data_IF_427231396194
#
_entry.id   IF_427231396194
#
_cell.length_a   1.000
_cell.length_b   1.000
_cell.length_c   1.000
_cell.angle_alpha   90.00
_cell.angle_beta   90.00
_cell.angle_gamma   90.00
#
_symmetry.space_group_name_H-M   'P 1'
#
loop_
_entity.id
_entity.type
_entity.pdbx_description
1 polymer ?
#
# COMPACT_ATOMS: atom_id res chain seq x y z
N UNK A 1 -1.62 -8.94 34.93
CA UNK A 1 -0.52 -8.16 34.11
C UNK A 1 -0.78 -6.82 33.19
N UNK A 2 0.21 -5.66 33.71
CA UNK A 2 -0.09 -4.79 34.07
C UNK A 2 -0.80 -3.88 32.51
N UNK A 3 -2.01 -3.45 32.35
CA UNK A 3 -2.54 -2.67 31.10
C UNK A 3 -1.98 -1.25 31.57
N UNK A 4 -0.35 -0.91 31.20
CA UNK A 4 0.12 0.34 30.97
C UNK A 4 -0.33 0.44 28.99
N UNK A 5 -0.94 1.70 29.42
CA UNK A 5 -1.73 2.54 28.14
C UNK A 5 -0.93 2.25 27.10
N UNK A 6 -1.08 1.24 26.28
CA UNK A 6 -0.49 1.29 24.83
C UNK A 6 -1.03 2.19 23.81
N UNK A 7 0.09 3.40 24.35
CA UNK A 7 -0.33 4.69 23.47
C UNK A 7 -0.03 4.39 21.71
N UNK A 8 -1.32 4.49 20.86
CA UNK A 8 -0.94 4.04 19.73
C UNK A 8 0.17 4.84 19.49
N UNK A 9 1.27 4.26 18.59
CA UNK A 9 2.31 4.88 17.83
C UNK A 9 1.35 6.06 16.66
N UNK A 10 1.10 6.94 17.09
CA UNK A 10 0.26 7.55 16.26
C UNK A 10 0.86 8.99 15.43
N UNK A 11 1.14 9.15 13.89
CA UNK A 11 1.26 10.64 13.63
C UNK A 11 -0.05 11.42 13.15
N UNK A 12 -0.05 12.43 14.04
CA UNK A 12 -1.06 13.16 14.38
C UNK A 12 -1.45 14.57 12.76
N UNK A 13 -1.68 14.36 11.98
CA UNK A 13 -1.65 15.51 11.11
C UNK A 13 -3.03 16.61 11.38
N UNK A 14 -2.60 17.89 12.22
CA UNK A 14 -3.70 18.14 12.10
C UNK A 14 -3.91 19.78 11.70
N UNK A 15 -5.15 20.00 11.46
CA UNK A 15 -5.13 20.94 10.37
C UNK A 15 -5.93 22.31 11.33
N UNK A 16 -5.30 23.55 11.15
CA UNK A 16 -5.18 24.74 11.71
C UNK A 16 -5.49 25.64 11.08
N UNK A 17 -7.23 26.47 10.63
CA UNK A 17 -7.14 27.63 10.02
C UNK A 17 -6.21 28.62 10.15
N UNK A 18 -5.85 29.16 9.57
CA UNK A 18 -4.89 30.86 9.96
C UNK A 18 -6.21 31.51 9.84
N UNK A 19 -6.05 32.68 10.91
CA UNK A 19 -6.61 34.07 10.60
C UNK A 19 -6.32 34.79 9.75
N UNK A 20 -7.63 35.39 9.31
CA UNK A 20 -7.54 36.40 7.83
C UNK A 20 -6.60 37.66 8.68
N UNK A 21 -5.42 37.81 8.13
CA UNK A 21 -4.98 39.08 8.01
C UNK A 21 -5.92 40.25 6.36
N UNK A 22 -6.34 41.54 7.02
CA UNK A 22 -7.22 41.77 6.05
C UNK A 22 -5.37 42.52 5.25
N UNK A 23 -5.64 41.59 3.87
CA UNK A 23 -4.84 42.33 2.75
C UNK A 23 -5.42 42.31 1.69
N UNK A 24 -4.86 43.62 0.59
CA UNK A 24 -6.05 44.03 -0.43
C UNK A 24 -6.93 43.27 -1.43
N UNK A 25 -7.99 43.44 -2.37
CA UNK A 25 -8.27 42.89 -2.85
C UNK A 25 -8.13 41.64 -4.00
N UNK A 26 -8.09 40.21 -3.58
CA UNK A 26 -7.72 39.04 -4.33
C UNK A 26 -7.35 38.11 -3.70
N UNK A 27 -7.56 38.18 -2.57
CA UNK A 27 -7.60 36.93 -1.47
C UNK A 27 -7.69 35.73 -1.91
N UNK A 28 -6.44 34.74 -2.28
CA UNK A 28 -6.15 33.17 -1.86
C UNK A 28 -6.54 32.20 -0.60
N UNK A 29 -7.02 31.62 -0.63
CA UNK A 29 -7.51 31.05 0.74
C UNK A 29 -6.07 29.96 0.95
N UNK A 30 -5.85 30.17 2.39
CA UNK A 30 -4.49 29.30 2.68
C UNK A 30 -4.87 28.49 3.90
N UNK A 31 -4.25 27.32 3.97
CA UNK A 31 -4.88 26.97 5.03
C UNK A 31 -2.88 25.87 5.85
N UNK A 32 -3.22 25.80 7.01
CA UNK A 32 -2.02 25.48 7.33
C UNK A 32 -2.20 24.03 7.91
N UNK A 33 -1.36 22.82 7.63
CA UNK A 33 -0.83 21.54 7.60
C UNK A 33 -0.08 21.17 8.76
N UNK A 34 -0.34 20.63 10.19
CA UNK A 34 0.82 20.69 10.84
C UNK A 34 1.20 19.45 11.04
N UNK A 35 2.33 18.61 11.00
CA UNK A 35 2.33 16.88 10.59
C UNK A 35 3.53 16.56 12.10
N UNK A 36 3.40 16.07 13.35
CA UNK A 36 3.53 16.12 14.27
C UNK A 36 4.46 14.72 14.28
N UNK A 37 5.46 14.46 14.78
CA UNK A 37 6.39 12.99 14.94
C UNK A 37 6.74 13.02 16.48
N UNK A 38 6.19 11.94 16.97
CA UNK A 38 6.64 12.12 18.85
C UNK A 38 7.40 11.07 18.84
N UNK A 39 8.18 10.54 17.28
CA UNK A 39 9.16 9.43 17.90
C UNK A 39 10.64 9.93 17.60
N UNK A 40 11.57 9.08 18.31
CA UNK A 40 12.97 9.38 18.24
C UNK A 40 13.52 9.22 17.06
N UNK A 41 12.96 8.65 16.05
CA UNK A 41 13.51 8.74 14.60
C UNK A 41 12.81 9.72 13.58
N UNK A 42 13.47 9.95 12.35
CA UNK A 42 12.73 10.86 11.45
C UNK A 42 11.94 9.51 10.15
N UNK A 43 10.90 10.42 10.22
CA UNK A 43 9.73 9.99 9.26
C UNK A 43 9.39 10.31 7.77
N UNK A 44 9.09 9.67 6.73
CA UNK A 44 8.78 10.26 5.21
C UNK A 44 7.31 9.41 5.28
N UNK A 45 6.41 9.76 5.23
CA UNK A 45 5.02 9.50 4.80
C UNK A 45 3.94 10.29 4.39
N UNK A 46 3.06 9.14 3.35
CA UNK A 46 2.05 10.00 2.49
C UNK A 46 1.13 10.35 3.97
N UNK A 47 0.53 11.43 3.84
CA UNK A 47 -0.14 11.97 4.91
C UNK A 47 -1.78 12.47 3.91
N UNK A 48 -3.02 11.80 4.63
CA UNK A 48 -4.41 12.31 3.79
C UNK A 48 -5.18 13.26 4.81
N UNK A 49 -5.23 14.23 3.93
CA UNK A 49 -6.40 15.10 4.42
C UNK A 49 -7.98 14.65 3.60
N UNK A 50 -8.67 14.28 4.74
CA UNK A 50 -10.16 14.63 4.44
C UNK A 50 -10.89 15.45 3.63
N UNK A 51 -11.61 15.24 2.42
CA UNK A 51 -11.46 16.38 1.81
C UNK A 51 -12.85 17.51 2.58
N UNK A 52 -13.29 16.37 3.69
CA UNK A 52 -14.18 17.21 3.96
C UNK A 52 -13.47 18.69 5.21
N UNK A 53 -11.96 18.57 4.97
CA UNK A 53 -11.03 19.43 5.81
C UNK A 53 -10.94 20.43 5.15
N UNK A 54 -11.04 20.39 3.54
CA UNK A 54 -10.68 20.83 2.93
C UNK A 54 -11.73 22.30 1.70
N UNK A 55 -12.74 22.56 3.07
CA UNK A 55 -13.73 23.53 2.03
C UNK A 55 -13.39 24.73 1.95
N UNK A 56 -13.77 25.00 0.91
CA UNK A 56 -13.52 26.74 0.20
C UNK A 56 -12.26 26.59 -0.96
N UNK A 57 -12.08 25.45 -1.11
CA UNK A 57 -10.38 25.08 -1.94
C UNK A 57 -11.34 24.50 -3.22
N UNK A 58 -10.54 24.87 -4.09
CA UNK A 58 -10.89 24.23 -6.20
C UNK A 58 -9.85 22.96 -5.72
N UNK A 59 -10.43 21.70 -6.19
CA UNK A 59 -9.67 20.49 -6.35
C UNK A 59 -8.14 20.61 -7.38
N UNK A 60 -8.79 21.30 -8.58
CA UNK A 60 -8.55 21.52 -9.60
C UNK A 60 -6.95 22.36 -9.52
N UNK A 61 -6.84 23.01 -8.68
CA UNK A 61 -5.86 24.65 -8.29
C UNK A 61 -5.39 24.11 -6.83
N UNK A 62 -5.72 23.24 -6.17
CA UNK A 62 -5.05 23.02 -5.15
C UNK A 62 -3.67 22.35 -5.13
N UNK A 63 -2.83 23.36 -4.20
CA UNK A 63 -1.06 23.00 -3.98
C UNK A 63 -0.99 22.69 -2.87
N UNK A 64 -0.14 22.21 -2.32
CA UNK A 64 0.55 22.06 -1.10
C UNK A 64 2.24 22.20 -1.19
N UNK A 65 2.68 23.14 -0.25
CA UNK A 65 3.92 23.19 0.24
C UNK A 65 4.46 23.31 1.48
N UNK A 66 6.00 22.90 1.51
CA UNK A 66 6.45 23.16 2.92
C UNK A 66 6.67 24.56 3.28
N UNK A 67 6.30 24.78 4.31
CA UNK A 67 6.10 26.11 5.10
C UNK A 67 8.04 26.50 5.06
N UNK A 68 8.95 25.30 5.70
CA UNK A 68 10.52 25.67 5.63
C UNK A 68 10.70 25.80 4.67
N UNK A 69 10.68 25.13 3.25
CA UNK A 69 11.49 25.18 1.87
C UNK A 69 10.62 26.05 1.29
N UNK A 70 9.88 26.05 0.69
CA UNK A 70 8.92 26.52 0.16
C UNK A 70 8.45 26.11 -1.20
N UNK A 71 8.94 24.81 -1.14
CA UNK A 71 8.96 23.68 -2.64
C UNK A 71 7.32 23.27 -2.17
N UNK A 72 7.03 23.16 -3.47
CA UNK A 72 5.78 22.42 -3.80
C UNK A 72 6.24 20.76 -3.80
N UNK A 73 5.34 20.17 -3.08
CA UNK A 73 4.79 18.58 -3.43
C UNK A 73 4.14 18.05 -4.41
N UNK A 74 4.77 16.98 -4.74
CA UNK A 74 3.89 16.19 -5.17
C UNK A 74 2.43 15.95 -4.76
N UNK A 75 1.48 15.84 -5.52
CA UNK A 75 -0.23 15.10 -4.77
C UNK A 75 -0.97 14.05 -5.49
N UNK A 76 -1.62 13.58 -4.65
CA UNK A 76 -2.72 13.41 -5.14
C UNK A 76 -4.35 12.79 -4.53
N UNK A 77 -5.22 13.02 -5.42
CA UNK A 77 -6.22 12.56 -4.84
C UNK A 77 -7.16 11.13 -5.10
N UNK A 78 -8.01 10.61 -3.91
CA UNK A 78 -8.13 9.51 -3.88
C UNK A 78 -9.85 9.53 -3.92
N UNK A 79 -10.37 8.63 -4.73
CA UNK A 79 -11.61 8.14 -5.18
C UNK A 79 -11.80 7.50 -4.34
N UNK A 80 -12.47 6.71 -3.14
CA UNK A 80 -12.42 5.43 -2.82
C UNK A 80 -13.47 4.76 -3.02
N UNK A 81 -14.67 5.90 -3.17
CA UNK A 81 -16.14 5.08 -3.43
C UNK A 81 -16.33 4.92 -4.92
N UNK A 82 -15.63 5.48 -5.62
CA UNK A 82 -15.63 5.63 -7.32
C UNK A 82 -17.49 6.59 -7.48
N UNK A 83 -17.62 7.35 -6.98
CA UNK A 83 -18.77 8.46 -7.23
C UNK A 83 -18.22 9.63 -8.40
N UNK A 84 -16.67 9.55 -8.28
CA UNK A 84 -16.41 10.77 -9.31
C UNK A 84 -15.68 11.59 -8.36
N UNK A 85 -15.85 12.20 -7.22
CA UNK A 85 -15.66 12.93 -6.42
C UNK A 85 -14.47 12.54 -5.14
N UNK A 86 -13.54 13.02 -4.91
CA UNK A 86 -12.55 12.69 -4.27
C UNK A 86 -12.53 12.65 -2.57
N UNK A 87 -12.41 11.62 -2.26
CA UNK A 87 -11.96 11.63 -0.98
C UNK A 87 -11.45 12.00 -0.10
N UNK A 88 -9.98 11.79 -0.39
CA UNK A 88 -9.21 12.59 0.34
C UNK A 88 -8.12 12.85 -0.81
N UNK A 89 -7.17 14.07 -0.02
CA UNK A 89 -5.91 14.77 -0.89
C UNK A 89 -4.47 13.91 0.14
N UNK A 90 -4.04 13.48 -0.89
CA UNK A 90 -2.04 12.94 -0.16
C UNK A 90 -1.23 13.90 -0.66
N UNK A 91 -0.54 13.87 0.41
CA UNK A 91 1.15 14.19 -0.06
C UNK A 91 1.91 14.13 0.95
N UNK A 92 3.31 14.19 0.43
CA UNK A 92 4.43 13.08 1.38
C UNK A 92 4.77 14.14 1.98
N UNK A 93 5.15 13.71 3.86
CA UNK A 93 5.46 14.72 4.83
C UNK A 93 6.67 14.23 4.83
N UNK A 94 7.80 15.13 5.26
CA UNK A 94 9.26 14.63 5.91
C UNK A 94 9.28 15.27 7.18
N UNK A 95 9.33 14.53 8.58
CA UNK A 95 9.24 15.13 9.53
C UNK A 95 10.68 14.29 10.64
N UNK A 96 10.78 15.66 10.79
CA UNK A 96 12.74 15.13 11.90
C UNK A 96 12.07 14.09 12.93
N UNK A 97 12.75 13.36 14.27
CA UNK A 97 12.37 13.09 14.92
C UNK A 97 12.30 14.48 16.48
N UNK A 98 10.80 13.82 17.16
CA UNK A 98 10.51 14.95 17.85
C UNK A 98 10.24 16.28 17.84
N UNK A 99 9.79 16.40 16.30
CA UNK A 99 9.67 17.44 15.82
C UNK A 99 8.05 17.58 14.78
N UNK A 100 7.82 19.13 14.49
CA UNK A 100 6.75 18.85 13.66
C UNK A 100 6.80 20.24 12.33
N UNK A 101 6.87 19.29 11.24
CA UNK A 101 6.62 20.04 9.96
C UNK A 101 5.28 20.59 9.49
N UNK A 102 5.65 21.79 9.17
CA UNK A 102 4.24 22.82 8.75
C UNK A 102 4.61 23.00 7.15
N UNK A 103 2.91 22.15 6.44
CA UNK A 103 2.60 22.79 5.06
C UNK A 103 1.28 23.83 5.06
N UNK A 104 1.76 24.35 3.47
CA UNK A 104 0.56 25.59 3.36
C UNK A 104 -0.03 24.64 2.32
N UNK A 105 -1.24 24.53 2.75
CA UNK A 105 -2.46 24.87 1.15
C UNK A 105 -2.66 26.22 0.50
N UNK A 106 -2.63 26.27 -0.67
CA UNK A 106 -2.97 27.29 -1.22
C UNK A 106 -3.38 26.85 -2.78
N UNK A 107 -4.22 27.72 -3.37
CA UNK A 107 -5.08 27.62 -4.48
C UNK A 107 -3.89 28.14 -5.50
N UNK A 108 -3.54 27.71 -6.53
CA UNK A 108 -2.47 27.59 -7.72
C UNK A 108 -2.93 26.80 -8.86
N UNK A 109 -3.45 27.19 -10.23
CA UNK A 109 -3.75 26.36 -10.92
C UNK A 109 -3.04 25.90 -11.69
N UNK A 110 -1.68 27.03 -12.13
CA UNK A 110 -0.24 27.25 -12.62
C UNK A 110 0.77 26.27 -12.00
N UNK A 111 0.56 26.67 -11.09
CA UNK A 111 2.17 25.97 -10.33
C UNK A 111 1.93 24.31 -10.72
N UNK A 112 3.62 24.03 -10.83
CA UNK A 112 3.64 22.95 -11.60
C UNK A 112 4.25 21.93 -10.25
N UNK A 113 3.37 20.91 -10.15
CA UNK A 113 3.94 19.41 -9.27
C UNK A 113 4.73 19.13 -9.69
N UNK A 114 5.93 18.48 -8.77
CA UNK A 114 7.20 18.52 -9.25
C UNK A 114 7.11 16.47 -9.46
N UNK A 115 7.92 16.12 -10.95
CA UNK A 115 7.76 15.16 -11.37
C UNK A 115 8.66 13.59 -10.59
N UNK A 116 8.08 12.55 -10.43
CA UNK A 116 8.68 11.76 -9.92
C UNK A 116 8.64 9.99 -10.67
N UNK A 117 9.85 9.64 -11.16
CA UNK A 117 9.70 7.98 -11.45
C UNK A 117 9.64 7.27 -10.12
N UNK A 118 9.46 7.21 -8.97
CA UNK A 118 8.95 6.62 -8.34
C UNK A 118 7.28 6.76 -8.08
N UNK A 119 6.62 5.75 -8.03
CA UNK A 119 5.53 6.12 -7.91
C UNK A 119 4.69 4.29 -7.26
N UNK A 120 3.68 4.60 -6.69
CA UNK A 120 2.51 3.43 -5.89
C UNK A 120 2.25 2.92 -7.16
N UNK A 121 2.56 1.47 -7.66
CA UNK A 121 1.52 1.03 -8.89
C UNK A 121 0.95 0.14 -8.73
N UNK A 122 -0.45 -0.69 -9.15
CA UNK A 122 -0.71 -1.90 -9.27
C UNK A 122 -1.87 -2.39 -9.95
N UNK A 123 -1.83 -3.72 -10.90
CA UNK A 123 -2.67 -4.10 -11.88
C UNK A 123 -2.67 -5.06 -11.71
N UNK A 124 -3.82 -5.76 -12.65
CA UNK A 124 -4.15 -7.25 -12.77
C UNK A 124 -3.19 -7.30 -13.58
N UNK A 125 -2.81 -9.37 -13.74
CA UNK A 125 -1.84 -9.66 -14.62
C UNK A 125 -2.95 -10.92 -15.03
N UNK A 126 -3.13 -10.43 -16.31
CA UNK A 126 -4.25 -11.70 -17.32
C UNK A 126 -3.06 -12.72 -17.53
N UNK A 127 -2.10 -12.29 -18.34
CA UNK A 127 -0.34 -12.95 -19.25
C UNK A 127 -0.18 -14.03 -17.78
N UNK A 128 -0.13 -13.69 -16.50
CA UNK A 128 0.33 -14.77 -15.29
C UNK A 128 -1.53 -15.12 -14.73
N UNK A 129 -1.70 -16.00 -15.36
CA UNK A 129 -3.22 -16.44 -14.91
C UNK A 129 -3.72 -15.74 -13.48
N UNK A 130 -3.76 -14.72 -14.38
CA UNK A 130 -4.78 -13.64 -13.41
C UNK A 130 -4.40 -13.14 -12.08
N UNK A 131 -2.81 -13.39 -11.61
CA UNK A 131 -2.03 -12.81 -10.92
C UNK A 131 -2.95 -11.31 -10.76
N UNK A 132 -2.75 -10.52 -9.71
CA UNK A 132 -2.87 -9.09 -8.76
C UNK A 132 -1.59 -8.71 -8.04
N UNK A 133 -1.16 -7.72 -8.87
CA UNK A 133 0.35 -7.25 -8.52
C UNK A 133 0.45 -5.75 -7.89
N UNK A 134 1.34 -5.07 -6.72
CA UNK A 134 1.47 -4.04 -6.82
C UNK A 134 2.76 -3.68 -6.00
N UNK A 135 3.65 -2.82 -5.99
CA UNK A 135 4.71 -2.19 -6.14
C UNK A 135 4.94 -0.71 -5.13
N UNK A 136 5.95 -0.40 -4.82
CA UNK A 136 6.62 1.11 -4.81
C UNK A 136 7.71 1.03 -5.09
N UNK A 137 8.45 2.38 -4.87
CA UNK A 137 9.92 2.28 -4.90
C UNK A 137 10.89 1.37 -3.89
N UNK A 138 10.43 0.65 -2.96
CA UNK A 138 11.43 -0.55 -2.13
C UNK A 138 11.21 -1.37 -2.46
N UNK A 139 9.51 -2.30 -2.42
CA UNK A 139 9.20 -3.86 -2.59
C UNK A 139 8.15 -3.84 -3.61
N UNK A 140 7.96 -4.75 -4.06
CA UNK A 140 6.74 -5.12 -5.08
C UNK A 140 6.23 -6.58 -4.18
N UNK A 141 4.70 -7.19 -4.53
CA UNK A 141 3.97 -8.06 -4.28
C UNK A 141 3.00 -8.74 -5.25
N UNK A 142 2.83 -9.88 -5.31
CA UNK A 142 1.45 -10.67 -5.99
C UNK A 142 0.69 -11.12 -5.00
N UNK A 143 -0.86 -11.54 -5.48
CA UNK A 143 -1.36 -12.88 -5.01
C UNK A 143 -1.95 -13.48 -6.66
N UNK A 144 -2.52 -14.78 -6.66
CA UNK A 144 -2.53 -15.26 -7.20
C UNK A 144 -4.12 -15.40 -7.58
N UNK A 145 -4.31 -15.24 -8.84
CA UNK A 145 -5.86 -15.36 -9.62
C UNK A 145 -7.04 -16.23 -9.42
N UNK A 146 -7.98 -16.00 -10.22
CA UNK A 146 -9.08 -17.56 -10.65
C UNK A 146 -8.73 -17.93 -11.57
N UNK A 147 -7.70 -17.66 -12.63
CA UNK A 147 -7.47 -18.49 -13.91
C UNK A 147 -6.21 -19.43 -12.90
N UNK A 148 -5.38 -19.06 -12.12
CA UNK A 148 -4.19 -19.58 -11.66
C UNK A 148 -4.88 -20.51 -10.50
N UNK A 149 -6.02 -20.57 -9.95
CA UNK A 149 -6.80 -21.93 -9.07
C UNK A 149 -7.53 -22.89 -9.86
N UNK A 150 -7.92 -22.52 -11.35
CA UNK A 150 -9.17 -23.31 -12.00
C UNK A 150 -7.48 -24.55 -12.62
N UNK A 151 -6.12 -23.53 -12.68
CA UNK A 151 -4.87 -24.67 -13.55
C UNK A 151 -4.77 -25.73 -12.35
N UNK A 152 -4.49 -25.25 -11.20
CA UNK A 152 -3.83 -25.36 -9.94
C UNK A 152 -5.02 -27.03 -9.87
N UNK A 153 -5.95 -26.72 -9.86
CA UNK A 153 -7.10 -28.00 -9.35
C UNK A 153 -7.03 -29.01 -10.90
N UNK A 154 -6.46 -28.61 -12.30
CA UNK A 154 -6.38 -29.29 -12.84
C UNK A 154 -5.35 -29.88 -12.84
N UNK A 155 -4.43 -29.77 -11.83
CA UNK A 155 -3.29 -30.27 -12.07
C UNK A 155 -1.96 -29.78 -12.99
N UNK A 156 -1.80 -28.37 -13.69
CA UNK A 156 -1.33 -27.70 -13.94
C UNK A 156 0.22 -27.65 -13.33
N UNK A 157 1.52 -28.01 -13.80
CA UNK A 157 2.29 -27.39 -13.23
C UNK A 157 2.76 -26.35 -13.23
N UNK A 158 3.06 -25.92 -11.99
CA UNK A 158 3.38 -23.84 -12.10
C UNK A 158 2.06 -23.59 -11.21
N UNK A 159 1.15 -23.80 -11.18
CA UNK A 159 -0.07 -23.21 -10.74
C UNK A 159 -0.49 -23.32 -9.38
N UNK A 160 -0.73 -22.31 -8.95
CA UNK A 160 -0.77 -22.39 -7.26
C UNK A 160 -2.45 -22.01 -6.88
N UNK A 161 -2.79 -22.55 -5.53
CA UNK A 161 -4.24 -22.22 -5.27
C UNK A 161 -3.43 -21.52 -3.39
N UNK A 162 -3.34 -20.22 -3.28
CA UNK A 162 -3.08 -19.74 -1.85
C UNK A 162 -3.33 -18.42 -2.19
N UNK A 163 -3.97 -18.19 -0.79
CA UNK A 163 -4.17 -17.16 -0.19
C UNK A 163 -3.38 -16.17 0.57
N UNK A 164 -2.08 -16.69 -0.14
CA UNK A 164 -0.76 -16.02 0.43
C UNK A 164 -0.62 -15.11 -0.46
N UNK A 165 0.36 -14.23 0.04
CA UNK A 165 0.94 -12.55 -0.57
C UNK A 165 2.24 -12.91 -0.46
N UNK A 166 2.96 -12.94 -1.84
CA UNK A 166 4.58 -12.99 -2.71
C UNK A 166 5.13 -11.42 -2.52
N UNK A 167 6.18 -12.13 -2.23
CA UNK A 167 7.17 -10.77 -1.81
C UNK A 167 8.54 -10.81 -2.67
N UNK A 168 8.19 -9.89 -3.68
CA UNK A 168 9.60 -9.72 -4.35
C UNK A 168 10.43 -8.48 -4.01
N UNK A 169 11.93 -9.13 -4.03
CA UNK A 169 12.73 -8.56 -3.49
C UNK A 169 13.14 -7.26 -4.44
N UNK A 170 13.26 -5.76 -4.24
CA UNK A 170 13.83 -4.72 -4.97
C UNK A 170 15.07 -4.83 -4.80
N UNK A 171 16.20 -4.27 -5.66
CA UNK A 171 17.55 -3.67 -5.85
C UNK A 171 17.46 -1.97 -6.00
N UNK A 172 15.83 -1.35 -6.45
CA UNK A 172 16.11 -0.78 -7.35
C UNK A 172 14.71 0.19 -7.19
N UNK A 173 14.66 1.43 -7.52
CA UNK A 173 12.97 2.06 -6.71
C UNK A 173 12.71 2.30 -8.11
N UNK A 174 13.02 1.63 -9.04
CA UNK A 174 12.26 2.06 -10.13
C UNK A 174 10.95 1.06 -10.11
N UNK A 175 10.25 1.42 -10.86
CA UNK A 175 8.54 0.23 -11.60
C UNK A 175 9.32 -1.19 -12.14
N UNK A 176 9.41 -2.01 -11.62
CA UNK A 176 9.91 -3.91 -12.02
C UNK A 176 8.62 -4.65 -12.87
N UNK A 177 7.54 -4.01 -12.19
CA UNK A 177 6.31 -5.46 -12.74
C UNK A 177 5.82 -5.22 -14.24
N UNK A 178 6.06 -4.35 -14.28
CA UNK A 178 5.75 -4.31 -16.16
C UNK A 178 6.79 -4.72 -16.71
N UNK A 179 7.82 -4.70 -16.46
CA UNK A 179 9.04 -5.50 -17.29
C UNK A 179 9.80 -6.69 -16.99
N UNK A 180 9.54 -6.89 -15.19
CA UNK A 180 9.37 -8.73 -15.41
C UNK A 180 8.52 -9.38 -15.59
N UNK A 181 6.96 -9.06 -15.56
CA UNK A 181 5.81 -9.80 -16.45
C UNK A 181 6.19 -10.12 -18.13
N UNK A 182 6.59 -8.76 -18.86
CA UNK A 182 7.04 -9.06 -19.90
C UNK A 182 7.98 -9.70 -20.64
N UNK A 183 9.04 -9.63 -19.08
CA UNK A 183 10.18 -11.00 -19.15
C UNK A 183 9.69 -12.47 -18.89
N UNK A 184 8.77 -12.53 -18.28
CA UNK A 184 7.91 -13.94 -18.08
C UNK A 184 7.65 -14.61 -19.15
N UNK A 185 6.91 -13.61 -20.20
CA UNK A 185 6.13 -13.60 -21.78
C UNK A 185 6.89 -14.46 -22.38
N UNK A 186 8.10 -13.78 -22.21
CA UNK A 186 9.37 -14.06 -23.47
C UNK A 186 9.84 -15.79 -22.75
N UNK A 187 10.27 -15.29 -21.50
CA UNK A 187 11.14 -16.40 -20.82
C UNK A 187 10.41 -16.67 -19.59
N UNK A 188 9.92 -18.48 -19.41
CA UNK A 188 9.66 -18.64 -18.33
C UNK A 188 10.62 -18.34 -16.73
N UNK A 189 9.85 -17.98 -16.05
CA UNK A 189 10.75 -17.81 -14.68
C UNK A 189 11.66 -16.77 -14.60
N UNK A 190 11.45 -15.50 -15.77
CA UNK A 190 12.26 -14.33 -15.80
C UNK A 190 12.35 -13.67 -14.24
N UNK A 191 11.58 -13.23 -13.72
CA UNK A 191 11.53 -12.81 -12.44
C UNK A 191 12.33 -13.51 -11.13
N UNK A 192 12.34 -14.76 -11.35
CA UNK A 192 13.27 -15.71 -10.80
C UNK A 192 15.20 -15.53 -10.61
N UNK A 193 15.04 -14.62 -11.59
CA UNK A 193 16.29 -14.59 -12.01
C UNK A 193 17.21 -12.89 -11.33
N UNK A 194 18.31 -12.40 -10.87
CA UNK A 194 18.18 -11.45 -10.39
C UNK A 194 19.22 -10.47 -11.90
N UNK A 195 18.52 -9.55 -12.28
CA UNK A 195 19.55 -9.16 -13.64
C UNK A 195 19.78 -7.82 -13.42
N UNK A 196 19.84 -6.89 -12.21
CA UNK A 196 20.21 -5.87 -11.42
C UNK A 196 19.34 -5.42 -10.69
N UNK A 197 17.96 -5.30 -10.87
CA UNK A 197 17.13 -4.74 -10.29
C UNK A 197 16.35 -5.51 -8.99
N UNK A 198 16.20 -6.79 -8.90
CA UNK A 198 16.14 -7.34 -7.80
C UNK A 198 15.16 -8.85 -8.39
N UNK A 199 14.85 -9.28 -7.25
CA UNK A 199 13.75 -11.07 -8.30
C UNK A 199 12.64 -11.49 -6.95
N UNK A 200 12.46 -12.30 -7.58
CA UNK A 200 11.61 -12.77 -6.42
C UNK A 200 11.98 -14.20 -6.06
N UNK A 201 12.74 -14.07 -4.95
CA UNK A 201 13.18 -15.11 -3.87
C UNK A 201 12.55 -15.82 -3.12
N UNK A 202 10.96 -15.59 -3.17
CA UNK A 202 10.06 -15.73 -1.68
C UNK A 202 9.57 -16.85 -2.68
N UNK A 203 9.34 -18.17 -2.00
CA UNK A 203 8.47 -19.34 -2.38
C UNK A 203 7.17 -19.56 -1.36
N UNK A 204 6.03 -18.94 -1.61
CA UNK A 204 5.04 -18.83 -0.95
C UNK A 204 4.68 -20.17 -0.56
N UNK A 205 4.73 -21.09 -1.73
CA UNK A 205 3.94 -22.25 -1.51
C UNK A 205 2.63 -22.94 -1.10
N UNK A 206 2.37 -23.43 0.11
CA UNK A 206 1.31 -23.76 0.43
C UNK A 206 1.43 -22.82 1.70
N UNK A 207 2.28 -22.01 2.45
CA UNK A 207 2.53 -21.03 3.13
C UNK A 207 1.32 -19.56 3.17
N UNK A 208 1.34 -18.96 4.26
CA UNK A 208 0.09 -18.11 3.92
C UNK A 208 1.20 -16.70 3.81
N UNK A 209 2.49 -17.01 2.99
CA UNK A 209 3.36 -15.51 2.75
C UNK A 209 3.43 -14.60 4.28
N UNK A 210 3.37 -13.53 2.86
CA UNK A 210 3.91 -11.72 3.63
C UNK A 210 2.46 -11.02 4.53
N UNK A 211 0.78 -11.76 4.30
CA UNK A 211 -0.12 -11.26 4.53
C UNK A 211 -1.54 -12.07 4.20
N UNK A 212 -1.25 -13.54 4.08
CA UNK A 212 -2.12 -14.74 3.89
C UNK A 212 -2.93 -14.81 5.37
N UNK A 213 -4.15 -14.59 5.54
CA UNK A 213 -5.20 -14.94 6.62
C UNK A 213 -5.97 -16.12 6.83
N UNK A 214 -6.56 -16.34 7.63
CA UNK A 214 -7.05 -17.82 7.76
C UNK A 214 -7.89 -17.86 8.90
N UNK A 215 -9.26 -18.82 9.18
CA UNK A 215 -9.87 -18.90 10.11
C UNK A 215 -9.68 -19.76 10.89
N UNK A 216 -8.77 -19.71 12.47
CA UNK A 216 -8.83 -20.91 13.17
C UNK A 216 -9.54 -21.37 13.78
N UNK A 217 -9.73 -22.62 14.14
CA UNK A 217 -10.52 -23.46 14.76
C UNK A 217 -10.13 -25.16 14.92
N UNK A 218 -10.25 -25.22 16.61
CA UNK A 218 -9.97 -26.01 16.71
C UNK A 218 -7.99 -26.36 16.68
N UNK A 219 -7.61 -27.87 15.92
CA UNK A 219 -6.23 -27.38 15.40
C UNK A 219 -6.20 -27.27 13.99
N UNK A 220 -7.05 -26.71 13.48
CA UNK A 220 -7.15 -26.63 12.08
C UNK A 220 -7.05 -25.23 11.83
N UNK A 221 -6.43 -24.70 10.61
CA UNK A 221 -6.16 -23.33 9.99
C UNK A 221 -7.16 -23.32 8.43
N UNK A 222 -8.80 -23.16 8.48
CA UNK A 222 -8.78 -22.71 7.28
C UNK A 222 -8.68 -21.60 6.60
N UNK A 223 -8.11 -21.71 5.41
CA UNK A 223 -7.97 -20.34 4.49
C UNK A 223 -8.92 -20.45 3.33
N UNK A 224 -8.64 -19.47 2.59
CA UNK A 224 -9.38 -18.72 1.21
C UNK A 224 -8.38 -19.58 0.10
N UNK A 225 -8.82 -19.85 -0.62
CA UNK A 225 -8.74 -20.36 -1.83
C UNK A 225 -7.94 -18.80 -2.98
N UNK A 226 -7.74 -18.47 -3.77
CA UNK A 226 -7.54 -17.50 -4.70
C UNK A 226 -8.45 -16.49 -4.51
N UNK A 227 -8.36 -15.44 -4.70
CA UNK A 227 -9.25 -13.98 -4.93
C UNK A 227 -10.14 -14.26 -6.30
N UNK A 228 -11.05 -14.09 -6.06
CA UNK A 228 -12.64 -13.97 -7.08
C UNK A 228 -12.74 -12.93 -7.97
N UNK A 229 -12.25 -11.97 -6.93
CA UNK A 229 -12.79 -10.36 -8.01
C UNK A 229 -11.69 -9.51 -7.39
N UNK A 230 -11.37 -8.74 -8.42
CA UNK A 230 -10.51 -7.36 -7.92
C UNK A 230 -11.39 -5.90 -8.28
N UNK A 231 -10.62 -4.99 -7.43
CA UNK A 231 -11.04 -3.83 -7.70
C UNK A 231 -9.78 -2.62 -7.11
N UNK A 232 -9.46 -2.32 -8.41
CA UNK A 232 -8.73 -1.03 -8.14
C UNK A 232 -9.19 0.34 -7.85
N UNK A 233 -8.84 0.79 -7.16
CA UNK A 233 -9.63 2.31 -6.30
C UNK A 233 -8.34 3.41 -7.16
N UNK A 234 -7.14 3.29 -6.89
CA UNK A 234 -6.39 4.13 -7.16
C UNK A 234 -5.05 3.35 -7.51
N UNK A 235 -4.14 4.40 -8.67
CA UNK A 235 -3.11 3.51 -9.26
C UNK A 235 -2.04 4.49 -8.91
N UNK A 236 -1.42 5.36 -7.99
CA UNK A 236 -0.92 6.17 -7.90
C UNK A 236 -0.88 7.35 -8.23
N UNK A 237 -0.03 8.62 -8.00
CA UNK A 237 1.30 8.47 -8.03
C UNK A 237 1.87 8.02 -6.13
N UNK A 238 1.59 8.45 -5.40
CA UNK A 238 1.95 8.31 -4.01
C UNK A 238 1.61 7.12 -3.17
N UNK A 239 -0.13 6.99 -3.99
CA UNK A 239 -0.80 5.52 -3.26
C UNK A 239 -1.03 4.94 -4.30
N UNK A 240 -1.08 3.74 -4.14
CA UNK A 240 -2.38 2.55 -4.59
C UNK A 240 -2.95 1.69 -3.73
N UNK A 241 -4.55 2.05 -4.12
CA UNK A 241 -4.84 1.29 -2.92
C UNK A 241 -5.83 -0.23 -4.35
N UNK A 242 -6.87 -1.47 -4.09
CA UNK A 242 -7.33 -1.88 -4.54
C UNK A 242 -7.77 -3.20 -3.56
N UNK A 243 -8.96 -3.57 -4.10
CA UNK A 243 -9.67 -4.90 -3.28
C UNK A 243 -9.62 -5.86 -3.92
N UNK A 244 -9.69 -6.89 -3.21
CA UNK A 244 -9.58 -8.37 -3.87
C UNK A 244 -10.87 -9.11 -2.89
N UNK A 245 -11.42 -9.57 -3.50
CA UNK A 245 -13.03 -10.47 -3.04
C UNK A 245 -12.50 -12.18 -2.86
N UNK A 246 -12.77 -12.77 -2.01
CA UNK A 246 -12.44 -13.85 -1.98
C UNK A 246 -13.51 -14.88 -1.56
N UNK A 247 -13.90 -16.02 -2.21
CA UNK A 247 -15.27 -17.01 -1.83
C UNK A 247 -15.07 -17.50 -0.79
N UNK A 248 -16.57 -17.91 0.22
CA UNK A 248 -16.89 -18.64 0.98
C UNK A 248 -15.61 -19.82 1.95
N UNK A 249 -14.84 -19.67 2.62
CA UNK A 249 -14.25 -20.79 3.10
C UNK A 249 -14.42 -21.27 4.44
N UNK A 250 -14.02 -22.72 4.79
CA UNK A 250 -14.27 -23.59 5.94
C UNK A 250 -15.61 -23.65 6.50
N UNK A 251 -15.51 -23.95 8.15
CA UNK A 251 -16.84 -24.17 8.11
C UNK A 251 -18.13 -23.41 8.31
N UNK A 252 -17.32 -21.86 8.63
CA UNK A 252 -17.94 -20.86 9.04
C UNK A 252 -18.80 -20.54 7.52
N UNK A 253 -18.41 -20.62 6.63
CA UNK A 253 -18.55 -20.32 5.17
C UNK A 253 -18.17 -18.81 4.84
N UNK A 254 -16.51 -18.66 5.76
CA UNK A 254 -16.30 -17.04 5.60
C UNK A 254 -15.75 -16.53 4.72
N UNK A 255 -16.70 -15.85 4.08
CA UNK A 255 -16.05 -14.63 3.01
C UNK A 255 -15.39 -13.75 3.64
N UNK A 256 -14.10 -13.08 2.60
CA UNK A 256 -13.29 -11.79 2.89
C UNK A 256 -12.77 -10.71 1.78
N UNK A 257 -13.06 -9.93 2.25
CA UNK A 257 -12.75 -8.72 1.22
C UNK A 257 -11.12 -8.12 1.78
N UNK A 258 -10.11 -7.80 0.94
CA UNK A 258 -9.22 -7.45 1.47
C UNK A 258 -8.92 -6.45 1.25
N UNK A 259 -9.16 -4.82 1.71
CA UNK A 259 -8.35 -3.58 1.11
C UNK A 259 -7.42 -3.56 1.04
N UNK A 260 -6.25 -3.22 -0.28
CA UNK A 260 -4.73 -3.18 0.46
C UNK A 260 -4.53 -1.82 -0.28
N UNK A 261 -3.92 -1.06 0.58
CA UNK A 261 -3.20 0.29 0.32
C UNK A 261 -1.22 -0.10 0.55
N UNK A 262 -0.64 0.79 -0.73
CA UNK A 262 0.88 0.87 -0.49
C UNK A 262 1.46 2.22 -1.05
N UNK A 263 1.46 2.73 -0.14
CA UNK A 263 2.31 4.28 -0.62
C UNK A 263 4.19 4.43 -0.80
N UNK A 264 3.96 5.40 -1.76
CA UNK A 264 5.48 5.32 -1.81
C UNK A 264 6.65 5.61 -0.84
N UNK A 265 8.01 4.84 -0.57
CA UNK A 265 8.19 4.74 -0.14
C UNK A 265 8.14 4.09 1.28
N UNK A 266 7.41 3.48 1.29
CA UNK A 266 6.81 2.41 2.57
C UNK A 266 7.47 0.97 2.25
N UNK A 267 8.02 0.75 3.23
CA UNK A 267 8.57 -1.69 2.99
C UNK A 267 7.12 -2.00 3.45
N UNK A 268 5.85 -1.26 3.69
CA UNK A 268 4.98 -2.33 3.86
C UNK A 268 3.53 -1.79 3.44
N UNK A 269 2.69 -2.73 2.95
CA UNK A 269 1.02 -2.67 2.93
C UNK A 269 0.40 -2.63 3.70
N UNK A 270 -0.35 -1.99 3.74
CA UNK A 270 -1.66 -1.87 4.86
C UNK A 270 -2.41 -2.82 4.61
N UNK A 271 -3.21 -3.57 5.24
CA UNK A 271 -4.27 -4.82 5.08
C UNK A 271 -5.31 -4.55 5.68
N UNK A 272 -6.54 -3.77 5.51
CA UNK A 272 -8.37 -3.77 6.06
C UNK A 272 -9.05 -4.87 5.28
N UNK A 273 -9.14 -6.02 6.07
CA UNK A 273 -9.79 -7.14 6.17
C UNK A 273 -11.16 -6.99 6.83
N UNK A 274 -12.04 -7.47 5.87
CA UNK A 274 -13.73 -7.24 6.15
C UNK A 274 -14.08 -8.77 6.30
N UNK A 275 -14.86 -9.47 7.12
CA UNK A 275 -14.86 -10.55 7.27
C UNK A 275 -16.39 -11.05 7.29
N UNK A 276 -17.15 -11.78 6.16
CA UNK A 276 -18.42 -12.13 7.00
C UNK A 276 -19.04 -13.51 7.02
N UNK A 277 -19.42 -14.10 7.89
CA UNK A 277 -19.80 -15.27 7.87
C UNK A 277 -21.37 -15.64 8.17
N UNK A 278 -21.40 -16.94 7.61
CA UNK A 278 -23.14 -17.66 7.90
C UNK A 278 -23.58 -17.62 9.00
N UNK A 279 -22.70 -18.45 9.77
CA UNK A 279 -22.61 -18.77 11.45
C UNK A 279 -21.84 -17.96 12.05
N UNK A 280 -22.23 -17.34 13.83
CA UNK A 280 -21.36 -16.41 14.21
C UNK A 280 -20.03 -16.98 14.46
N UNK A 281 -19.22 -16.21 14.47
CA UNK A 281 -17.80 -16.69 14.72
C UNK A 281 -17.44 -16.84 16.01
N UNK A 282 -17.63 -17.16 17.08
CA UNK A 282 -17.90 -17.30 18.58
C UNK A 282 -16.11 -16.60 19.28
N UNK A 283 -15.36 -17.34 19.03
CA UNK A 283 -14.08 -17.13 19.37
C UNK A 283 -12.96 -17.05 17.93
N UNK A 284 -12.39 -16.15 18.12
CA UNK A 284 -11.53 -15.41 16.87
C UNK A 284 -10.26 -15.14 17.63
N UNK A 285 -9.32 -15.24 17.33
CA UNK A 285 -7.25 -14.93 17.75
C UNK A 285 -7.51 -14.33 16.42
N UNK A 286 -6.15 -13.39 16.80
CA UNK A 286 -5.13 -12.66 15.69
C UNK A 286 -3.75 -13.43 15.82
N UNK A 287 -3.04 -13.87 15.13
CA UNK A 287 -2.08 -14.63 15.25
C UNK A 287 -1.35 -14.24 14.52
N UNK A 288 0.28 -13.69 14.53
CA UNK A 288 0.95 -13.54 13.51
C UNK A 288 1.88 -15.13 13.44
N UNK A 289 2.50 -15.54 12.27
CA UNK A 289 2.94 -16.82 12.29
C UNK A 289 4.53 -16.40 12.54
N UNK A 290 5.36 -16.78 13.10
CA UNK A 290 6.74 -17.03 13.32
C UNK A 290 7.30 -17.98 12.60
N UNK A 291 8.48 -17.39 11.96
CA UNK A 291 9.32 -18.41 11.22
C UNK A 291 10.54 -18.85 12.34
N UNK A 292 10.77 -19.47 12.66
CA UNK A 292 11.88 -19.94 13.63
C UNK A 292 13.84 -20.25 12.82
N UNK A 293 13.12 -20.02 11.44
CA UNK A 293 14.39 -19.79 10.49
C UNK A 293 14.98 -18.40 10.85
N UNK A 294 16.35 -18.29 11.10
CA UNK A 294 17.17 -16.90 11.58
C UNK A 294 17.81 -17.10 10.06
N UNK A 295 17.53 -15.62 8.90
CA UNK A 295 17.71 -15.56 7.84
C UNK A 295 19.21 -15.18 8.21
N UNK A 296 20.11 -15.69 7.25
CA UNK A 296 21.24 -15.83 7.18
C UNK A 296 21.88 -14.71 5.89
N UNK A 297 22.01 -13.46 6.30
CA UNK A 297 22.53 -12.56 5.21
C UNK A 297 24.05 -12.18 4.87
N UNK A 298 23.72 -12.24 3.53
CA UNK A 298 25.52 -11.88 3.00
C UNK A 298 25.35 -10.72 2.58
N UNK A 299 25.89 -9.89 3.08
CA UNK A 299 26.22 -8.57 2.25
C UNK A 299 27.03 -8.73 0.99
N UNK A 300 26.81 -8.61 -0.32
CA UNK A 300 27.89 -8.43 -1.37
C UNK A 300 28.28 -7.33 -0.95
N UNK A 301 29.47 -7.11 -0.31
CA UNK A 301 30.34 -5.82 -0.64
C UNK A 301 30.62 -5.56 -1.94
N UNK A 302 30.39 -3.93 -2.40
CA UNK A 302 30.44 -3.59 -3.60
C UNK A 302 31.91 -3.61 -4.09
N UNK A 303 31.94 -4.65 -4.94
CA UNK A 303 33.77 -3.95 -5.66
C UNK A 303 33.62 -2.67 -5.81
N UNK A 304 34.71 -2.12 -5.03
CA UNK A 304 34.99 -0.92 -5.39
C UNK A 304 36.16 -0.63 -6.18
N UNK A 305 35.38 -0.10 -7.60
CA UNK A 305 36.15 0.13 -8.91
C UNK A 305 36.92 1.83 -8.45
#
# INVERSE_FOLDING_TARGET
MNSKNLKFLALSAVIIPFSFSKLPSGKTLTLTVRVTNDLGFERKEIIGIPVSKLKGLSQKALRIKSAETGEILRTQWIDYNKDGKADEFLFQADISAKSTSRYTLFSDADAQEPQSSSVAYSRFVPERSDDYTWENDRVAFRTYGPKGQKEALEKVQGSTISSGIDLWFKRTGKSVINEWYAGHVKTPFYYHTDHGEGYDAYHVGDSRGTGGTGVWKNDSLYISQNYTAYNTIAAGPLRTVFELTYAPYGPYKTSEVKRITLDVGSNFSKFDISLKSEKPLKDYTVGVTMHDKKGEYKIKKRKDG
#
